data_IF_665356143199
#
_entry.id   IF_665356143199
#
_cell.length_a   1.000
_cell.length_b   1.000
_cell.length_c   1.000
_cell.angle_alpha   90.00
_cell.angle_beta   90.00
_cell.angle_gamma   90.00
#
_symmetry.space_group_name_H-M   'P 1'
#
loop_
_entity.id
_entity.type
_entity.pdbx_description
1 polymer ?
#
# COMPACT_ATOMS: atom_id res chain seq x y z
N UNK A 1 0.96 -40.67 5.34
CA UNK A 1 2.35 -40.35 5.30
C UNK A 1 1.92 -38.85 4.51
N UNK A 2 1.75 -37.93 5.06
CA UNK A 2 1.73 -36.39 5.11
C UNK A 2 2.55 -35.99 3.65
N UNK A 3 2.37 -36.08 2.47
CA UNK A 3 2.90 -35.27 1.89
C UNK A 3 2.96 -33.73 1.98
N UNK A 4 4.75 -33.51 2.32
CA UNK A 4 4.84 -31.76 2.83
C UNK A 4 5.92 -30.88 1.37
N UNK A 5 5.41 -30.14 1.45
CA UNK A 5 6.79 -29.34 0.32
C UNK A 5 7.58 -28.47 0.99
N UNK A 6 8.65 -28.44 0.37
CA UNK A 6 9.64 -27.55 0.97
C UNK A 6 9.47 -25.67 0.91
N UNK A 7 9.26 -25.04 1.41
CA UNK A 7 8.76 -23.42 1.15
C UNK A 7 10.42 -22.78 0.99
N UNK A 8 10.84 -22.68 -0.09
CA UNK A 8 12.21 -21.93 -1.21
C UNK A 8 12.37 -20.81 0.17
N UNK A 9 11.44 -19.70 0.27
CA UNK A 9 11.76 -18.52 0.89
C UNK A 9 12.10 -18.87 2.77
N UNK A 10 11.75 -19.55 3.29
CA UNK A 10 12.36 -20.05 4.44
C UNK A 10 13.54 -21.52 4.61
N UNK A 11 13.08 -22.05 4.04
CA UNK A 11 13.74 -23.47 3.55
C UNK A 11 13.25 -24.63 4.55
N UNK A 12 12.06 -24.33 5.11
CA UNK A 12 11.38 -25.06 5.82
C UNK A 12 10.30 -26.20 5.34
N UNK A 13 10.42 -27.52 5.38
CA UNK A 13 9.00 -28.44 5.30
C UNK A 13 7.91 -28.07 5.36
N UNK A 14 6.70 -27.62 5.26
CA UNK A 14 5.59 -27.61 4.97
C UNK A 14 4.43 -28.58 5.11
N UNK A 15 3.38 -28.93 5.74
CA UNK A 15 2.00 -29.53 5.16
C UNK A 15 1.76 -28.97 3.90
N UNK A 16 1.18 -29.75 2.96
CA UNK A 16 0.22 -29.46 1.88
C UNK A 16 -0.47 -27.83 2.03
N UNK A 17 -1.44 -28.18 3.51
CA UNK A 17 -2.75 -26.89 3.89
C UNK A 17 -1.95 -25.67 4.11
N UNK A 18 -0.64 -25.57 4.56
CA UNK A 18 0.03 -24.53 4.41
C UNK A 18 0.64 -23.75 3.53
N UNK A 19 0.89 -25.08 2.24
CA UNK A 19 1.63 -24.33 0.87
C UNK A 19 0.35 -23.31 0.56
N UNK A 20 0.79 -22.27 -0.20
CA UNK A 20 0.07 -21.24 -1.07
C UNK A 20 0.71 -20.80 -2.53
N UNK A 21 -0.52 -21.35 -3.22
CA UNK A 21 0.05 -20.86 -4.71
C UNK A 21 -0.08 -19.63 -4.85
N UNK A 22 1.06 -18.28 -5.89
CA UNK A 22 1.20 -17.38 -5.81
C UNK A 22 0.11 -16.52 -6.74
N UNK A 23 -0.26 -17.29 -7.62
CA UNK A 23 -1.31 -17.19 -8.85
C UNK A 23 -1.95 -18.46 -9.20
N UNK A 24 -2.69 -18.46 -10.34
CA UNK A 24 -3.43 -19.36 -11.03
C UNK A 24 -2.21 -19.41 -12.43
N UNK A 25 -1.52 -18.50 -12.51
CA UNK A 25 -0.66 -18.00 -13.48
C UNK A 25 0.77 -18.56 -13.23
N UNK A 26 0.82 -18.89 -12.32
CA UNK A 26 2.23 -19.49 -12.18
C UNK A 26 2.46 -21.10 -11.32
N UNK A 27 3.37 -21.78 -11.01
CA UNK A 27 3.27 -23.06 -10.21
C UNK A 27 4.28 -22.63 -8.75
N UNK A 28 4.42 -21.73 -8.62
CA UNK A 28 5.30 -21.51 -7.53
C UNK A 28 4.65 -21.20 -5.91
N UNK A 29 5.00 -21.92 -4.75
CA UNK A 29 4.27 -21.94 -3.57
C UNK A 29 5.24 -21.66 -2.95
N UNK A 30 4.41 -21.39 -1.62
CA UNK A 30 5.41 -20.85 -0.23
C UNK A 30 4.26 -21.21 0.74
N UNK A 31 5.24 -21.59 1.68
CA UNK A 31 3.96 -21.23 3.10
C UNK A 31 3.34 -19.72 3.14
N UNK A 32 2.01 -19.77 4.13
CA UNK A 32 0.96 -19.09 4.51
C UNK A 32 2.49 -17.82 5.06
N UNK A 33 2.85 -18.38 6.00
CA UNK A 33 3.70 -17.39 6.29
C UNK A 33 4.44 -16.67 5.51
N UNK A 34 4.98 -17.03 4.82
CA UNK A 34 6.12 -16.26 3.96
C UNK A 34 5.41 -15.84 2.70
N UNK A 35 4.41 -15.48 2.48
CA UNK A 35 3.62 -15.27 1.47
C UNK A 35 2.90 -13.52 2.33
N UNK A 36 2.55 -14.00 3.35
CA UNK A 36 2.30 -12.69 4.42
C UNK A 36 2.78 -11.68 4.71
N UNK A 37 4.44 -12.20 4.91
CA UNK A 37 5.39 -11.25 5.05
C UNK A 37 5.95 -10.38 4.14
N UNK A 38 6.06 -11.28 2.81
CA UNK A 38 6.17 -10.30 1.75
C UNK A 38 5.43 -9.66 1.29
N UNK A 39 3.77 -10.13 1.22
CA UNK A 39 2.74 -8.97 1.06
C UNK A 39 2.58 -7.65 1.93
N UNK A 40 3.25 -8.31 3.25
CA UNK A 40 3.56 -7.41 4.48
C UNK A 40 4.48 -6.12 3.89
N UNK A 41 5.52 -6.52 3.51
CA UNK A 41 6.89 -5.65 3.42
C UNK A 41 6.25 -5.08 2.36
N UNK A 42 5.81 -5.56 1.06
CA UNK A 42 6.10 -4.64 -0.33
C UNK A 42 4.58 -3.22 0.15
N UNK A 43 3.58 -3.64 0.74
CA UNK A 43 2.63 -2.64 1.09
C UNK A 43 3.45 -1.89 2.05
N UNK A 44 4.26 -2.11 3.08
CA UNK A 44 5.27 -1.18 4.10
C UNK A 44 6.02 -0.61 2.58
N UNK A 45 6.58 -0.73 1.77
CA UNK A 45 7.46 -0.15 0.33
C UNK A 45 5.96 0.77 -0.22
N UNK A 46 4.59 1.04 0.35
CA UNK A 46 3.88 1.66 -0.87
C UNK A 46 3.87 0.79 -1.89
N UNK A 47 4.03 -0.66 -2.36
CA UNK A 47 3.82 -0.87 -3.77
C UNK A 47 2.40 -1.75 -3.31
N UNK A 48 1.50 -1.28 -4.35
CA UNK A 48 -0.11 -1.80 -4.68
C UNK A 48 0.10 -2.62 -5.78
N UNK A 49 1.08 -3.20 -6.37
CA UNK A 49 1.27 -4.30 -7.25
C UNK A 49 2.40 -5.56 -6.45
N UNK A 50 1.96 -6.50 -5.77
CA UNK A 50 2.83 -6.70 -5.17
C UNK A 50 3.01 -8.24 -6.27
N UNK A 51 3.94 -8.52 -6.58
CA UNK A 51 4.37 -9.63 -7.32
C UNK A 51 5.48 -11.08 -6.74
N UNK A 52 4.99 -12.30 -7.46
CA UNK A 52 4.97 -13.53 -7.05
C UNK A 52 6.83 -13.19 -6.46
N UNK A 53 7.15 -13.72 -5.08
CA UNK A 53 8.99 -13.75 -4.99
C UNK A 53 9.80 -14.24 -5.45
N UNK A 54 9.44 -14.97 -6.55
CA UNK A 54 10.25 -15.95 -7.49
C UNK A 54 11.35 -14.75 -8.46
N UNK A 55 12.70 -14.74 -8.51
CA UNK A 55 13.19 -13.49 -9.37
C UNK A 55 12.78 -13.60 -10.99
N UNK A 56 12.02 -14.52 -11.56
CA UNK A 56 11.93 -14.64 -13.06
C UNK A 56 10.48 -14.44 -13.30
N UNK A 57 9.81 -14.66 -11.80
CA UNK A 57 8.24 -14.45 -12.19
C UNK A 57 7.68 -13.01 -12.11
N UNK A 58 7.23 -12.36 -13.22
CA UNK A 58 6.15 -11.36 -12.88
C UNK A 58 4.58 -11.19 -12.74
N UNK A 59 3.79 -12.28 -12.38
CA UNK A 59 2.93 -12.41 -12.16
C UNK A 59 2.87 -12.00 -10.71
N UNK A 60 1.36 -11.22 -10.79
CA UNK A 60 1.12 -10.10 -9.78
C UNK A 60 -0.18 -11.26 -9.42
N UNK A 61 -0.02 -10.69 -7.87
CA UNK A 61 -0.47 -11.21 -6.35
C UNK A 61 -1.92 -11.07 -7.06
N UNK A 62 -2.97 -11.66 -7.08
CA UNK A 62 -4.98 -11.10 -7.12
C UNK A 62 -5.21 -10.90 -5.94
N UNK A 63 -5.68 -9.69 -5.62
CA UNK A 63 -6.34 -9.38 -4.35
C UNK A 63 -7.45 -9.98 -3.86
N UNK A 64 -8.19 -10.80 -4.19
CA UNK A 64 -8.89 -11.73 -4.39
C UNK A 64 -8.82 -13.16 -3.56
N UNK A 65 -7.11 -13.36 -4.14
CA UNK A 65 -6.44 -14.44 -3.75
C UNK A 65 -6.22 -14.48 -2.31
N UNK A 66 -5.70 -13.36 -1.38
CA UNK A 66 -4.49 -13.01 -0.93
C UNK A 66 -5.56 -12.96 0.38
N UNK A 67 -6.90 -12.60 0.12
CA UNK A 67 -7.74 -12.04 1.46
C UNK A 67 -7.86 -13.30 2.50
N UNK A 68 -7.77 -14.65 2.20
CA UNK A 68 -7.83 -15.56 3.25
C UNK A 68 -6.38 -15.97 3.35
N UNK A 69 -5.42 -15.27 3.16
CA UNK A 69 -3.95 -15.33 3.50
C UNK A 69 -3.56 -14.54 4.46
N UNK A 70 -4.04 -12.95 4.40
CA UNK A 70 -3.31 -12.23 4.80
C UNK A 70 -4.45 -11.65 6.09
N UNK A 71 -4.05 -11.28 6.91
CA UNK A 71 -4.97 -10.79 8.03
C UNK A 71 -5.79 -9.18 7.64
N UNK A 72 -7.45 -9.43 8.26
CA UNK A 72 -7.59 -8.13 7.75
C UNK A 72 -7.11 -7.09 7.84
N UNK A 73 -6.28 -6.46 8.89
CA UNK A 73 -5.39 -5.32 8.53
C UNK A 73 -4.85 -5.23 7.63
N UNK A 74 -3.98 -6.23 7.13
CA UNK A 74 -3.35 -5.81 6.30
C UNK A 74 -4.02 -6.27 4.73
N UNK A 75 -5.10 -6.71 4.85
CA UNK A 75 -6.13 -6.66 3.42
C UNK A 75 -6.51 -5.08 3.44
N UNK A 76 -7.31 -4.77 4.43
CA UNK A 76 -7.97 -3.11 4.78
C UNK A 76 -7.05 -2.04 4.60
N UNK A 77 -6.10 -2.03 4.51
CA UNK A 77 -4.67 -1.31 4.60
C UNK A 77 -4.05 -1.49 2.81
N UNK A 78 -4.21 -2.65 2.43
CA UNK A 78 -4.17 -2.82 0.64
C UNK A 78 -4.86 -2.52 0.02
N UNK A 79 -6.41 -2.63 0.30
CA UNK A 79 -7.92 -1.81 -0.19
C UNK A 79 -7.22 0.32 -0.32
N UNK A 80 -7.01 0.24 0.84
CA UNK A 80 -6.95 2.05 1.20
C UNK A 80 -5.68 2.33 -0.19
N UNK A 81 -4.60 2.24 0.14
CA UNK A 81 -3.38 2.36 -0.61
C UNK A 81 -3.46 2.05 -2.04
N UNK A 82 -4.69 0.92 -2.26
CA UNK A 82 -5.28 0.82 -4.19
C UNK A 82 -5.99 2.33 -4.25
N UNK A 83 -7.13 2.37 -3.50
CA UNK A 83 -7.85 4.03 -3.73
C UNK A 83 -6.92 4.90 -3.53
N UNK A 84 -5.90 5.43 -2.65
CA UNK A 84 -4.86 6.21 -3.25
C UNK A 84 -4.15 6.15 -4.31
N UNK A 85 -3.95 5.18 -4.52
CA UNK A 85 -3.02 5.07 -6.11
C UNK A 85 -4.00 5.04 -7.27
N UNK A 86 -5.15 5.16 -7.36
CA UNK A 86 -6.06 5.29 -7.93
C UNK A 86 -6.45 6.36 -7.87
N UNK A 87 -6.06 7.39 -6.82
CA UNK A 87 -5.89 9.03 -7.38
C UNK A 87 -4.96 9.00 -8.41
N UNK A 88 -5.59 9.85 -9.85
CA UNK A 88 -4.53 10.17 -10.13
C UNK A 88 -3.65 11.09 -10.31
N UNK A 89 -2.57 11.89 -10.68
CA UNK A 89 -2.08 12.96 -10.28
C UNK A 89 -2.72 13.91 -10.39
N UNK A 90 -3.74 14.03 -11.58
CA UNK A 90 -4.76 14.75 -11.78
C UNK A 90 -5.42 15.36 -10.96
N UNK A 91 -6.18 14.54 -10.02
CA UNK A 91 -6.46 14.74 -8.76
C UNK A 91 -5.74 15.56 -7.31
N UNK A 92 -5.14 15.27 -7.12
CA UNK A 92 -3.90 15.61 -6.38
C UNK A 92 -3.45 17.13 -6.60
N UNK A 93 -3.07 17.44 -8.36
CA UNK A 93 -3.43 18.65 -8.79
C UNK A 93 -4.26 19.13 -8.80
N UNK A 94 -5.28 18.76 -8.68
CA UNK A 94 -6.68 19.71 -8.61
C UNK A 94 -6.83 20.15 -6.97
N UNK A 95 -6.91 19.25 -6.22
CA UNK A 95 -7.34 19.66 -5.07
C UNK A 95 -6.15 20.91 -4.51
N UNK A 96 -4.98 20.28 -4.95
CA UNK A 96 -3.72 21.73 -4.69
C UNK A 96 -4.26 22.85 -5.30
N UNK A 97 -4.50 22.58 -6.43
CA UNK A 97 -5.18 23.94 -7.30
C UNK A 97 -6.27 24.74 -7.07
N UNK A 98 -7.28 23.75 -5.99
CA UNK A 98 -8.72 24.28 -5.49
C UNK A 98 -8.27 25.15 -4.11
N UNK A 99 -6.71 24.41 -3.72
CA UNK A 99 -6.92 24.52 -2.33
C UNK A 99 -6.06 26.54 -2.44
N UNK A 100 -5.36 26.53 -3.53
CA UNK A 100 -4.29 27.68 -3.89
C UNK A 100 -5.56 28.75 -4.33
N UNK A 101 -6.86 28.44 -5.23
CA UNK A 101 -7.41 29.49 -5.55
C UNK A 101 -8.58 29.73 -4.49
N UNK A 102 -8.84 29.12 -3.55
CA UNK A 102 -9.89 29.31 -2.17
C UNK A 102 -8.72 30.25 -1.51
N UNK A 103 -7.28 29.82 -1.19
CA UNK A 103 -6.24 30.66 -0.32
C UNK A 103 -6.36 32.13 -1.25
N UNK A 104 -5.94 32.19 -2.08
CA UNK A 104 -5.82 33.53 -3.11
C UNK A 104 -7.21 34.36 -2.78
N UNK A 105 -8.67 33.59 -3.04
CA UNK A 105 -9.67 34.18 -2.74
C UNK A 105 -10.12 34.50 -1.52
N UNK A 106 -9.42 34.13 -0.63
CA UNK A 106 -10.06 34.22 1.05
C UNK A 106 -8.60 34.76 1.75
N UNK A 107 -7.81 35.50 0.69
CA UNK A 107 -6.26 36.01 0.94
C UNK A 107 -5.54 35.25 2.14
N UNK A 108 -5.61 33.77 2.19
CA UNK A 108 -5.15 32.70 3.49
C UNK A 108 -2.98 32.96 2.57
N UNK A 109 -2.71 32.91 4.13
CA UNK A 109 -1.25 33.00 3.82
C UNK A 109 -0.62 31.60 4.51
N UNK A 110 0.91 31.51 3.94
CA UNK A 110 1.76 30.23 3.77
C UNK A 110 2.38 30.07 5.33
N UNK A 111 2.18 29.31 5.72
CA UNK A 111 3.21 29.21 7.02
C UNK A 111 4.83 29.32 6.97
N UNK A 112 5.78 30.21 7.06
CA UNK A 112 7.11 30.09 6.55
C UNK A 112 7.38 28.64 7.37
N UNK A 113 6.79 27.85 8.43
CA UNK A 113 7.76 26.17 8.85
C UNK A 113 6.89 25.44 8.34
N UNK A 114 6.06 25.12 8.21
CA UNK A 114 5.50 24.02 7.19
C UNK A 114 4.37 24.49 6.32
N UNK A 115 4.60 25.53 5.78
CA UNK A 115 3.93 25.93 4.34
C UNK A 115 2.34 25.35 4.20
N UNK A 116 1.39 25.29 5.49
CA UNK A 116 -0.18 25.26 5.04
C UNK A 116 -0.52 26.31 5.30
N UNK A 117 -1.51 26.73 4.35
CA UNK A 117 -2.55 27.85 4.45
C UNK A 117 -3.15 28.11 5.93
N UNK A 118 -2.73 29.17 6.49
CA UNK A 118 -3.85 29.84 7.64
C UNK A 118 -4.59 31.02 7.50
N UNK A 119 -5.56 30.95 7.55
CA UNK A 119 -6.81 31.77 7.68
C UNK A 119 -6.49 33.13 8.83
N UNK A 120 -6.28 34.34 8.55
CA UNK A 120 -6.39 35.46 9.53
C UNK A 120 -8.18 36.20 9.95
N UNK A 121 -8.46 35.97 11.06
CA UNK A 121 -9.39 36.42 11.40
C UNK A 121 -9.52 37.73 12.04
N UNK A 122 -8.50 37.83 13.14
CA UNK A 122 -7.63 39.62 13.06
C UNK A 122 -6.82 39.63 13.85
N UNK A 123 -6.07 40.71 13.98
CA UNK A 123 -4.81 40.75 14.99
C UNK A 123 -3.29 40.38 13.91
N UNK A 124 -2.46 40.21 14.65
CA UNK A 124 -1.16 40.40 14.51
C UNK A 124 -1.03 39.14 13.26
N UNK A 125 0.34 39.94 12.82
CA UNK A 125 1.41 38.65 11.40
C UNK A 125 2.23 37.78 11.62
N UNK A 126 2.27 37.64 13.20
CA UNK A 126 2.80 36.30 13.47
C UNK A 126 2.05 34.80 13.48
N UNK A 127 2.97 34.27 12.95
CA UNK A 127 2.41 32.79 12.54
C UNK A 127 3.43 31.88 13.28
N UNK A 128 3.03 31.24 14.24
CA UNK A 128 3.73 29.94 14.86
C UNK A 128 3.39 28.64 14.40
N UNK A 129 4.44 27.48 13.87
CA UNK A 129 3.78 26.50 13.61
C UNK A 129 3.61 25.52 14.84
#
# INVERSE_FOLDING_TARGET
>A
MAEGSVCEICMEAKPGNEMRNTSNNCSHTYCSKCITEHISAKLQENFTMITCPELNCKQVFERHMCRDIIPLQVFDRWETALKESLVLPSDKVEHDMLLIQLAEKNKWRQCPGCKYYVERLTGCLHITC
#
